data_IF_982700179250
#
_entry.id   IF_982700179250
#
_cell.length_a   1.000
_cell.length_b   1.000
_cell.length_c   1.000
_cell.angle_alpha   90.00
_cell.angle_beta   90.00
_cell.angle_gamma   90.00
#
_symmetry.space_group_name_H-M   'P 1'
#
loop_
_entity.id
_entity.type
_entity.pdbx_description
1 polymer ?
#
# COMPACT_ATOMS: atom_id res chain seq x y z
N UNK A 1 17.48 -11.35 8.48
CA UNK A 1 17.23 -11.35 6.67
C UNK A 1 15.36 -11.08 6.73
N UNK A 2 14.92 -9.84 6.41
CA UNK A 2 13.44 -10.00 6.25
C UNK A 2 13.05 -10.60 5.03
N UNK A 3 12.24 -11.54 5.17
CA UNK A 3 11.78 -12.79 3.65
C UNK A 3 10.99 -11.97 2.92
N UNK A 4 11.53 -10.61 2.06
CA UNK A 4 10.78 -9.87 0.62
C UNK A 4 9.97 -10.67 0.14
N UNK A 5 9.96 -11.84 0.16
CA UNK A 5 8.73 -12.83 -0.78
C UNK A 5 7.75 -13.20 -0.10
N UNK A 6 7.89 -13.84 0.99
CA UNK A 6 6.93 -13.67 2.21
C UNK A 6 6.27 -12.38 2.33
N UNK A 7 6.64 -11.00 2.03
CA UNK A 7 6.07 -9.70 2.02
C UNK A 7 5.12 -9.94 1.28
N UNK A 8 5.92 -9.54 -0.14
CA UNK A 8 5.25 -9.65 -1.45
C UNK A 8 3.78 -10.76 -1.09
N UNK A 9 4.11 -12.02 -1.50
CA UNK A 9 3.05 -12.89 -1.19
C UNK A 9 1.91 -12.80 0.03
N UNK A 10 1.92 -12.13 0.80
CA UNK A 10 1.46 -11.51 1.64
C UNK A 10 0.11 -9.86 1.26
N UNK A 11 1.16 -9.28 0.81
CA UNK A 11 -0.30 -8.26 -0.35
C UNK A 11 -0.54 -8.34 -1.31
N UNK A 12 -0.15 -9.71 -1.86
CA UNK A 12 -0.81 -10.15 -3.08
C UNK A 12 -2.19 -10.89 -2.39
N UNK A 13 -1.99 -11.86 -0.93
CA UNK A 13 -3.11 -12.33 -0.63
C UNK A 13 -4.19 -10.89 0.42
N UNK A 14 -3.81 -9.96 0.13
CA UNK A 14 -4.41 -8.26 1.32
C UNK A 14 -5.54 -8.65 0.32
N UNK A 15 -7.13 -8.50 0.92
CA UNK A 15 -8.41 -8.55 0.86
C UNK A 15 -8.50 -7.01 1.02
N UNK A 16 -9.54 -7.01 0.02
CA UNK A 16 -9.79 -5.15 0.25
C UNK A 16 -9.97 -4.53 1.74
N UNK A 17 -11.30 -6.16 2.11
CA UNK A 17 -11.97 -5.92 3.78
C UNK A 17 -10.34 -5.19 4.42
N UNK A 18 -9.64 -6.48 4.40
CA UNK A 18 -8.48 -6.57 5.17
C UNK A 18 -7.10 -4.86 5.54
N UNK A 19 -7.14 -4.53 3.89
CA UNK A 19 -6.62 -3.07 3.78
C UNK A 19 -7.39 -2.01 4.03
N UNK A 20 -8.61 -1.85 4.20
CA UNK A 20 -9.78 -0.72 4.68
C UNK A 20 -9.57 -0.76 6.05
N UNK A 21 -9.78 -1.83 7.29
CA UNK A 21 -9.54 -1.71 8.40
C UNK A 21 -8.52 -1.12 8.56
N UNK A 22 -7.35 -1.69 7.91
CA UNK A 22 -5.81 -1.66 8.27
C UNK A 22 -5.87 0.25 8.26
N UNK A 23 -6.05 0.73 6.79
CA UNK A 23 -6.12 1.68 6.78
C UNK A 23 -7.15 3.15 7.71
N UNK A 24 -8.50 2.41 7.95
CA UNK A 24 -9.12 3.01 8.90
C UNK A 24 -8.71 3.02 10.13
N UNK A 25 -7.69 1.79 11.24
CA UNK A 25 -7.10 2.04 12.11
C UNK A 25 -6.33 3.19 12.36
N UNK A 26 -5.66 3.62 10.97
CA UNK A 26 -4.53 4.52 11.37
C UNK A 26 -5.37 6.25 10.98
N UNK A 27 -6.33 6.16 11.04
CA UNK A 27 -7.40 7.29 10.68
C UNK A 27 -7.04 7.97 9.61
N UNK A 28 -6.75 7.18 8.66
CA UNK A 28 -6.99 7.65 7.34
C UNK A 28 -8.21 7.77 6.74
N UNK A 29 -8.19 8.73 6.18
CA UNK A 29 -9.95 9.42 5.57
C UNK A 29 -9.45 9.14 4.09
N UNK A 30 -9.22 8.44 3.83
CA UNK A 30 -9.58 8.24 1.72
C UNK A 30 -10.76 7.17 1.90
N UNK A 31 -11.33 7.44 0.60
CA UNK A 31 -12.30 6.88 0.04
C UNK A 31 -12.46 5.36 -0.39
N UNK A 32 -13.07 4.71 -0.67
CA UNK A 32 -13.30 3.02 -0.97
C UNK A 32 -12.82 3.26 -2.32
N UNK A 33 -13.39 4.08 -3.09
CA UNK A 33 -12.54 4.45 -4.44
C UNK A 33 -11.26 4.36 -4.42
N UNK A 34 -10.86 4.98 -3.83
CA UNK A 34 -9.35 5.72 -4.50
C UNK A 34 -8.67 4.16 -2.95
N UNK A 35 -9.11 3.53 -2.19
CA UNK A 35 -8.53 2.46 -0.99
C UNK A 35 -8.64 1.23 -2.63
N UNK A 36 -9.53 1.27 -3.48
CA UNK A 36 -9.48 0.13 -4.27
C UNK A 36 -8.56 0.38 -4.91
N UNK A 37 -7.99 1.75 -5.76
CA UNK A 37 -6.84 2.30 -6.64
C UNK A 37 -5.94 1.36 -5.82
N UNK A 38 -5.23 1.86 -5.22
CA UNK A 38 -4.12 1.66 -4.37
C UNK A 38 -3.92 0.27 -4.10
N UNK A 39 -5.07 -0.39 -3.90
CA UNK A 39 -4.94 -1.65 -3.51
C UNK A 39 -4.72 -2.40 -4.73
N UNK A 40 -4.96 -1.93 -6.23
CA UNK A 40 -4.87 -2.70 -7.14
C UNK A 40 -3.75 -2.33 -7.72
N UNK A 41 -2.35 -1.25 -7.43
CA UNK A 41 -1.51 -0.64 -8.25
C UNK A 41 -0.72 -1.67 -7.10
N UNK A 42 -0.62 -1.98 -5.79
CA UNK A 42 0.24 -2.48 -5.04
C UNK A 42 0.30 -4.04 -5.45
N UNK A 43 -0.96 -4.56 -6.04
CA UNK A 43 -0.74 -5.76 -6.18
C UNK A 43 -0.58 -6.13 -7.59
N UNK A 44 -0.45 -5.10 -8.80
CA UNK A 44 -0.57 -5.04 -10.47
C UNK A 44 1.49 -4.37 -10.31
N UNK A 45 2.17 -4.97 -9.25
CA UNK A 45 3.66 -3.91 -8.91
C UNK A 45 4.41 -5.55 -9.53
N UNK A 46 5.18 -5.05 -10.59
CA UNK A 46 5.66 -6.19 -11.43
C UNK A 46 7.19 -6.15 -10.74
N UNK A 47 7.66 -5.55 -10.00
CA UNK A 47 8.78 -5.41 -8.94
C UNK A 47 8.33 -6.03 -7.64
N UNK A 48 8.48 -7.73 -7.61
CA UNK A 48 8.65 -8.77 -6.19
C UNK A 48 8.98 -8.88 -5.34
N UNK A 49 9.55 -7.30 -5.15
CA UNK A 49 10.50 -6.95 -3.99
C UNK A 49 10.24 -5.68 -3.50
N UNK A 50 9.60 -5.71 -1.91
CA UNK A 50 9.35 -4.32 -1.37
C UNK A 50 10.62 -3.89 -1.00
N UNK A 51 11.11 -3.31 -1.84
CA UNK A 51 12.69 -2.44 -1.57
C UNK A 51 12.38 -0.97 -1.14
N UNK A 52 13.57 -0.62 -0.67
CA UNK A 52 13.51 1.14 -0.26
C UNK A 52 12.94 2.27 -1.47
N UNK A 53 13.47 1.45 -2.90
CA UNK A 53 12.64 2.29 -4.10
C UNK A 53 11.37 1.98 -4.48
N UNK A 54 10.67 0.81 -3.93
CA UNK A 54 9.59 0.39 -4.20
C UNK A 54 8.20 1.72 -3.62
N UNK A 55 8.82 2.39 -2.45
CA UNK A 55 7.72 3.36 -1.78
C UNK A 55 7.64 4.58 -2.43
N UNK A 56 8.83 5.28 -3.29
CA UNK A 56 8.75 6.44 -4.23
C UNK A 56 8.15 5.83 -5.34
N UNK A 57 8.17 4.69 -6.11
CA UNK A 57 7.60 4.18 -7.08
C UNK A 57 5.92 3.82 -6.91
N UNK A 58 5.73 3.12 -6.13
CA UNK A 58 4.09 3.05 -5.90
C UNK A 58 3.33 4.45 -5.46
N UNK A 59 4.18 5.63 -4.55
CA UNK A 59 3.57 6.94 -4.31
C UNK A 59 3.17 7.65 -5.71
N UNK A 60 4.38 7.47 -6.29
CA UNK A 60 4.28 7.95 -7.78
C UNK A 60 2.40 7.73 -8.60
N UNK A 61 2.72 6.09 -8.60
CA UNK A 61 1.65 5.73 -9.45
C UNK A 61 -0.08 5.81 -8.82
N UNK A 62 0.52 6.26 -7.42
CA UNK A 62 -0.88 6.27 -6.64
C UNK A 62 -0.87 7.96 -7.00
N UNK A 63 -0.08 9.07 -6.64
CA UNK A 63 -0.45 9.88 -7.20
C UNK A 63 -0.88 9.98 -8.78
N UNK A 64 -0.69 9.44 -9.73
CA UNK A 64 -1.44 9.70 -11.08
C UNK A 64 -2.78 8.92 -11.07
N UNK A 65 -2.92 7.86 -10.54
CA UNK A 65 -4.50 7.22 -10.51
C UNK A 65 -5.36 7.79 -9.33
N UNK A 66 -5.15 8.63 -8.48
CA UNK A 66 -5.70 9.80 -7.69
C UNK A 66 -5.84 11.03 -7.88
N UNK A 67 -4.75 11.12 -6.84
CA UNK A 67 -4.71 12.86 -6.38
C UNK A 67 -3.17 12.73 -5.50
N UNK A 68 -2.96 14.01 -4.85
CA UNK A 68 -1.95 14.32 -4.03
C UNK A 68 -2.33 13.98 -2.94
N UNK A 69 -3.43 14.34 -2.95
CA UNK A 69 -3.87 14.66 -1.37
C UNK A 69 -4.12 12.93 -0.48
N UNK A 70 -4.79 11.96 -1.58
CA UNK A 70 -4.78 10.46 -1.33
C UNK A 70 -3.37 10.13 -0.81
N UNK A 71 -2.04 10.50 -2.22
CA UNK A 71 -0.68 9.78 -1.49
C UNK A 71 -0.60 10.70 -0.25
N UNK A 72 -0.59 11.49 -0.22
CA UNK A 72 -0.22 12.43 1.37
C UNK A 72 -0.92 11.77 2.51
N UNK A 73 -1.84 11.30 2.50
CA UNK A 73 -2.82 10.40 3.85
C UNK A 73 -2.51 9.00 3.52
N UNK A 74 -2.05 8.41 2.23
CA UNK A 74 -1.44 7.11 2.06
C UNK A 74 -0.23 6.63 2.65
N UNK A 75 0.55 7.77 2.25
CA UNK A 75 2.10 7.63 2.76
C UNK A 75 2.41 7.16 4.22
N UNK A 76 1.93 8.08 5.42
CA UNK A 76 2.30 7.56 6.66
C UNK A 76 1.95 6.09 7.00
N UNK A 77 0.92 5.50 6.24
CA UNK A 77 0.41 3.88 6.51
C UNK A 77 1.39 3.29 5.28
N UNK A 78 1.74 3.38 4.56
CA UNK A 78 3.43 2.65 3.85
C UNK A 78 4.35 2.62 4.44
N UNK A 79 4.54 3.66 5.19
CA UNK A 79 6.13 3.87 5.59
C UNK A 79 5.90 3.13 7.21
N UNK A 80 4.82 2.98 7.99
CA UNK A 80 4.88 2.83 9.13
C UNK A 80 4.12 1.82 9.59
N UNK A 81 2.84 1.13 8.80
CA UNK A 81 2.41 0.17 9.17
C UNK A 81 1.97 -0.82 8.16
N UNK A 82 1.94 -0.84 6.96
CA UNK A 82 2.25 -2.25 6.31
C UNK A 82 2.99 -3.00 6.06
N UNK A 83 4.39 -2.23 6.13
CA UNK A 83 5.63 -3.27 6.13
C UNK A 83 6.00 -3.94 7.94
N UNK A 84 5.40 -3.09 8.82
CA UNK A 84 5.12 -3.88 9.94
C UNK A 84 4.05 -5.14 10.36
N UNK A 85 3.56 -4.85 9.82
CA UNK A 85 1.49 -5.71 9.31
C UNK A 85 2.01 -6.81 8.66
N UNK A 86 2.99 -6.85 7.52
CA UNK A 86 3.00 -7.82 6.60
C UNK A 86 4.60 -8.53 6.74
N UNK A 87 4.97 -7.63 8.01
CA UNK A 87 6.23 -8.84 9.04
C UNK A 87 5.51 -10.18 9.77
#
# INVERSE_FOLDING_TARGET
MFNLYRMNHRLQCLSFNAFRQLCQRHNAKIADKNLKIILHIMKDNPHTVLNEDYHPILLIEITKETDQKVCNDFKPILEEYLIQEIK
#
